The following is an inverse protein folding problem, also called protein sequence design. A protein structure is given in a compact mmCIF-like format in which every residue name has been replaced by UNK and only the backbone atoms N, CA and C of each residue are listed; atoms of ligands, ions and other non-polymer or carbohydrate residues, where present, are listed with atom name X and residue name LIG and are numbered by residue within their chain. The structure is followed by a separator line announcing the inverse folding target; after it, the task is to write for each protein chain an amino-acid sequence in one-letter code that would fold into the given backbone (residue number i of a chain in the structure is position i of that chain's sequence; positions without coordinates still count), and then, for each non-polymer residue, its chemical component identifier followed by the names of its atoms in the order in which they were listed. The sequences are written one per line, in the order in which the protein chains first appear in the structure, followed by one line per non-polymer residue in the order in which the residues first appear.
data_IF_616267110257
#
_entry.id   IF_616267110257
#
_cell.length_a   1.000
_cell.length_b   1.000
_cell.length_c   1.000
_cell.angle_alpha   90.00
_cell.angle_beta   90.00
_cell.angle_gamma   90.00
#
_symmetry.space_group_name_H-M   'P 1'
#
loop_
_entity.id
_entity.type
_entity.pdbx_description
1 polymer ?
#
# COMPACT_ATOMS: atom_id res chain seq x y z
N UNK A 1 25.03 -18.18 -49.27
CA UNK A 1 24.80 -19.48 -48.57
C UNK A 1 23.74 -18.71 -47.06
N UNK A 2 22.94 -18.69 -47.07
CA UNK A 2 21.96 -18.40 -45.51
C UNK A 2 21.81 -19.35 -44.90
N UNK A 3 22.48 -19.16 -43.59
CA UNK A 3 21.70 -19.97 -42.77
C UNK A 3 21.13 -19.66 -41.66
N UNK A 4 19.43 -20.04 -41.67
CA UNK A 4 18.51 -19.44 -41.00
C UNK A 4 19.06 -20.16 -39.12
N UNK A 5 19.53 -19.30 -38.00
CA UNK A 5 19.84 -20.28 -36.83
C UNK A 5 18.39 -20.04 -36.51
N UNK A 6 17.68 -20.93 -36.11
CA UNK A 6 16.57 -21.35 -35.57
C UNK A 6 16.70 -21.63 -33.94
N UNK A 7 16.69 -20.21 -33.50
CA UNK A 7 16.89 -19.92 -31.68
C UNK A 7 15.48 -20.59 -31.10
N UNK A 8 15.72 -21.95 -30.90
CA UNK A 8 15.22 -23.12 -29.91
C UNK A 8 14.97 -22.20 -28.53
N UNK A 9 13.93 -21.32 -28.00
CA UNK A 9 14.05 -20.89 -26.31
C UNK A 9 13.67 -21.75 -26.05
N UNK A 10 14.51 -22.43 -25.07
CA UNK A 10 13.94 -23.65 -23.99
C UNK A 10 13.72 -22.27 -22.66
N UNK A 11 12.07 -22.44 -22.32
CA UNK A 11 11.65 -21.99 -21.05
C UNK A 11 11.85 -22.60 -20.05
N UNK A 12 12.99 -22.55 -19.35
CA UNK A 12 12.96 -22.87 -18.02
C UNK A 12 11.85 -22.88 -16.86
N UNK A 13 10.83 -23.22 -17.37
CA UNK A 13 9.96 -23.12 -15.76
C UNK A 13 9.96 -22.95 -14.52
N UNK A 14 10.85 -22.03 -13.82
CA UNK A 14 11.02 -21.77 -12.55
C UNK A 14 9.95 -22.09 -11.76
N UNK A 15 10.09 -23.38 -10.60
CA UNK A 15 8.76 -23.15 -9.68
C UNK A 15 8.04 -21.85 -9.14
N UNK A 16 7.12 -20.96 -9.73
CA UNK A 16 6.48 -20.07 -8.95
C UNK A 16 6.27 -20.48 -7.94
N UNK A 17 6.65 -19.83 -6.38
CA UNK A 17 6.28 -19.64 -4.99
C UNK A 17 5.47 -18.20 -4.93
N UNK A 18 4.72 -18.31 -3.80
CA UNK A 18 3.65 -16.86 -3.25
C UNK A 18 4.25 -17.35 -2.18
N UNK A 19 4.76 -15.99 -1.48
CA UNK A 19 4.64 -16.47 -0.21
C UNK A 19 4.26 -14.68 0.36
N UNK A 20 3.26 -14.91 1.55
CA UNK A 20 2.78 -13.76 2.31
C UNK A 20 2.21 -14.29 3.56
N UNK A 21 2.02 -12.86 4.42
CA UNK A 21 1.26 -13.14 6.04
C UNK A 21 0.26 -13.45 5.88
N UNK A 22 -0.29 -13.98 6.88
CA UNK A 22 -1.57 -14.55 7.34
C UNK A 22 -2.80 -14.10 6.06
N UNK A 23 -3.27 -15.26 5.13
CA UNK A 23 -4.13 -14.70 4.36
C UNK A 23 -3.99 -13.46 3.12
N UNK A 24 -2.41 -13.61 3.05
CA UNK A 24 -1.50 -11.84 2.48
C UNK A 24 -1.58 -12.50 1.12
N UNK A 25 -1.94 -14.08 0.65
CA UNK A 25 -1.02 -14.22 -1.17
C UNK A 25 -2.63 -13.66 -1.84
N UNK A 26 -2.78 -12.50 -1.95
CA UNK A 26 -4.26 -12.40 -2.99
C UNK A 26 -3.71 -11.65 -4.12
N UNK A 27 -4.39 -12.01 -4.77
CA UNK A 27 -4.38 -11.76 -6.59
C UNK A 27 -5.11 -10.51 -6.72
N UNK A 28 -4.31 -9.59 -7.29
CA UNK A 28 -5.01 -7.80 -8.01
C UNK A 28 -5.90 -8.46 -9.46
N UNK A 29 -5.84 -9.87 -9.64
CA UNK A 29 -6.72 -10.32 -11.07
C UNK A 29 -5.84 -11.90 -11.23
N UNK A 30 -6.98 -12.51 -12.13
CA UNK A 30 -6.87 -13.87 -12.13
C UNK A 30 -5.32 -14.20 -12.77
N UNK A 31 -4.80 -15.58 -12.17
CA UNK A 31 -3.38 -15.33 -12.10
C UNK A 31 -3.11 -16.73 -13.23
N UNK A 32 -2.99 -17.14 -14.32
CA UNK A 32 -3.25 -18.38 -15.19
C UNK A 32 -1.57 -18.93 -14.64
N UNK A 33 -1.71 -20.13 -14.20
CA UNK A 33 -0.80 -21.01 -13.10
C UNK A 33 -1.19 -22.32 -14.29
N UNK A 34 0.27 -22.49 -15.26
CA UNK A 34 0.62 -23.48 -15.96
C UNK A 34 0.67 -24.77 -15.19
N UNK A 35 0.40 -25.94 -15.41
CA UNK A 35 -0.10 -27.06 -14.61
C UNK A 35 1.02 -28.37 -15.75
N UNK A 36 1.95 -28.06 -16.14
CA UNK A 36 2.61 -29.46 -17.20
C UNK A 36 3.14 -30.55 -16.82
N UNK A 37 1.61 -31.36 -15.91
CA UNK A 37 1.74 -32.76 -15.76
C UNK A 37 1.71 -33.88 -16.72
N UNK A 38 2.51 -33.17 -17.88
CA UNK A 38 2.81 -34.15 -19.37
C UNK A 38 1.58 -33.79 -20.21
N UNK A 39 0.62 -33.29 -20.04
CA UNK A 39 -0.70 -33.29 -20.54
C UNK A 39 -1.19 -32.18 -21.20
N UNK A 40 -0.35 -30.71 -20.82
CA UNK A 40 -0.97 -29.36 -21.72
C UNK A 40 -2.06 -28.54 -20.69
N UNK A 41 -2.60 -28.72 -19.70
CA UNK A 41 -3.79 -28.31 -18.92
C UNK A 41 -2.98 -27.22 -18.46
N UNK A 42 -4.20 -26.23 -18.43
CA UNK A 42 -3.73 -24.86 -17.37
C UNK A 42 -4.90 -24.58 -16.62
N UNK A 43 -4.63 -24.18 -15.23
CA UNK A 43 -5.23 -23.98 -14.22
C UNK A 43 -5.18 -22.39 -14.13
N UNK A 44 -6.41 -22.06 -13.60
CA UNK A 44 -5.91 -20.16 -12.83
C UNK A 44 -6.33 -20.21 -11.75
N UNK A 45 -5.44 -19.65 -10.93
CA UNK A 45 -5.93 -19.16 -9.87
C UNK A 45 -6.79 -17.92 -9.78
N UNK A 46 -8.26 -17.40 -9.16
CA UNK A 46 -9.02 -16.34 -9.24
C UNK A 46 -8.41 -15.62 -8.01
N UNK A 47 -9.13 -14.43 -7.73
CA UNK A 47 -9.04 -13.17 -7.02
C UNK A 47 -9.72 -13.60 -5.52
N UNK A 48 -10.51 -14.59 -5.83
CA UNK A 48 -10.76 -15.28 -4.45
C UNK A 48 -10.10 -15.82 -3.48
N UNK A 49 -8.72 -16.13 -4.44
CA UNK A 49 -7.90 -17.36 -3.48
C UNK A 49 -7.08 -16.21 -2.46
N UNK A 50 -7.05 -16.69 -1.00
CA UNK A 50 -6.62 -16.07 0.17
C UNK A 50 -5.80 -16.85 1.04
N UNK A 51 -4.52 -17.39 0.47
CA UNK A 51 -3.55 -18.47 1.01
C UNK A 51 -2.46 -17.23 2.23
N UNK A 52 -1.89 -18.59 2.96
CA UNK A 52 -0.17 -17.86 3.65
C UNK A 52 0.48 -18.03 2.30
N UNK A 53 0.49 -19.76 1.65
CA UNK A 53 1.06 -19.27 0.76
C UNK A 53 0.80 -20.42 -0.70
N UNK A 54 1.30 -20.70 -1.82
CA UNK A 54 1.60 -21.67 -2.97
C UNK A 54 2.61 -21.47 -3.18
N UNK A 55 3.04 -22.75 -3.96
CA UNK A 55 4.00 -23.43 -4.50
C UNK A 55 3.22 -24.14 -5.59
N UNK A 56 3.52 -23.71 -6.88
CA UNK A 56 3.53 -24.26 -8.14
C UNK A 56 4.46 -25.37 -8.77
N UNK A 57 4.10 -26.62 -8.50
CA UNK A 57 4.94 -27.71 -9.28
C UNK A 57 4.67 -28.05 -11.06
N UNK A 58 5.46 -28.66 -11.33
CA UNK A 58 5.17 -29.53 -12.20
C UNK A 58 3.95 -30.03 -12.89
N UNK A 59 3.10 -31.14 -11.43
CA UNK A 59 2.59 -31.83 -11.61
C UNK A 59 1.14 -31.39 -10.44
N UNK A 60 1.73 -30.48 -9.32
CA UNK A 60 0.50 -30.04 -8.53
C UNK A 60 0.57 -28.92 -7.95
N UNK A 61 -0.43 -28.17 -7.22
CA UNK A 61 -0.31 -26.84 -6.63
C UNK A 61 -0.12 -27.27 -4.93
N UNK A 62 0.89 -27.30 -3.84
CA UNK A 62 0.48 -27.23 -2.59
C UNK A 62 0.43 -25.39 -2.02
N UNK A 63 -0.80 -25.59 -1.12
CA UNK A 63 -0.95 -24.42 -0.78
C UNK A 63 -1.10 -24.60 0.38
N UNK A 64 -0.50 -23.83 1.28
CA UNK A 64 -0.44 -23.38 2.88
C UNK A 64 -1.65 -22.55 3.54
N UNK A 65 -2.26 -23.32 4.17
CA UNK A 65 -3.73 -22.57 4.64
C UNK A 65 -3.76 -22.50 6.16
N UNK A 66 -4.45 -21.87 6.44
CA UNK A 66 -4.84 -21.58 7.71
C UNK A 66 -6.76 -21.10 7.48
N UNK A 67 -6.51 -21.05 9.41
CA UNK A 67 -8.52 -20.33 9.83
C UNK A 67 -9.06 -19.43 8.70
N UNK A 68 -9.81 -19.46 7.83
CA UNK A 68 -10.22 -18.51 6.89
C UNK A 68 -9.54 -18.17 5.78
N UNK A 69 -8.84 -19.08 5.28
CA UNK A 69 -7.83 -19.27 3.96
C UNK A 69 -9.35 -19.55 3.05
N UNK A 70 -8.99 -19.12 1.29
CA UNK A 70 -10.22 -19.54 0.68
C UNK A 70 -9.50 -20.02 -0.80
N UNK A 71 -8.85 -20.81 -1.27
CA UNK A 71 -8.77 -21.44 -2.50
C UNK A 71 -9.47 -21.34 -3.55
N UNK A 72 -9.46 -20.81 -5.00
CA UNK A 72 -10.38 -20.93 -5.62
C UNK A 72 -9.44 -21.24 -7.16
N UNK A 73 -9.99 -22.22 -7.81
CA UNK A 73 -8.93 -22.65 -8.96
C UNK A 73 -9.94 -23.08 -9.97
N UNK A 74 -9.91 -23.15 -11.50
CA UNK A 74 -10.76 -22.90 -12.78
C UNK A 74 -9.86 -23.79 -13.51
N UNK A 75 -10.38 -24.38 -14.41
CA UNK A 75 -9.90 -25.17 -15.36
C UNK A 75 -10.81 -24.67 -16.56
N UNK A 76 -10.16 -23.80 -17.70
CA UNK A 76 -11.34 -24.00 -19.04
C UNK A 76 -11.06 -24.76 -20.28
N UNK A 77 -10.94 -25.96 -19.61
CA UNK A 77 -11.03 -27.49 -20.85
C UNK A 77 -11.85 -28.39 -19.98
N UNK A 78 -12.66 -28.11 -18.67
CA UNK A 78 -13.16 -28.77 -18.00
C UNK A 78 -12.31 -29.72 -17.40
N UNK A 79 -11.20 -30.08 -17.15
CA UNK A 79 -10.80 -30.93 -16.45
C UNK A 79 -10.76 -30.84 -14.80
N UNK A 80 -10.63 -32.12 -14.29
CA UNK A 80 -11.15 -32.21 -13.00
C UNK A 80 -9.65 -31.51 -11.80
N UNK A 81 -9.97 -31.54 -10.51
CA UNK A 81 -9.22 -31.67 -9.76
C UNK A 81 -9.04 -32.57 -8.54
N UNK A 82 -7.70 -33.18 -8.33
CA UNK A 82 -7.88 -34.07 -6.99
C UNK A 82 -7.13 -33.51 -5.75
N UNK A 83 -7.32 -33.97 -4.67
CA UNK A 83 -7.42 -33.22 -3.48
C UNK A 83 -6.64 -33.92 -2.16
N UNK A 84 -5.88 -34.21 -1.88
CA UNK A 84 -4.85 -34.15 -0.73
C UNK A 84 -6.09 -33.98 0.63
N UNK A 85 -6.39 -36.08 1.36
CA UNK A 85 -6.76 -35.37 2.40
C UNK A 85 -6.59 -33.95 3.37
N UNK A 86 -7.14 -33.60 3.94
CA UNK A 86 -7.06 -32.18 4.82
C UNK A 86 -8.29 -32.37 5.83
N UNK A 87 -7.94 -31.10 6.72
CA UNK A 87 -8.79 -30.63 7.82
C UNK A 87 -9.79 -29.64 7.59
N UNK A 88 -9.16 -28.79 6.36
CA UNK A 88 -9.67 -27.61 6.12
C UNK A 88 -11.21 -27.76 5.35
N UNK A 89 -12.23 -26.90 6.22
CA UNK A 89 -13.64 -27.08 6.09
C UNK A 89 -14.25 -27.39 4.76
N UNK A 90 -15.10 -26.29 4.33
CA UNK A 90 -15.71 -26.87 3.15
C UNK A 90 -15.38 -27.10 1.51
N UNK A 91 -15.27 -27.91 0.64
CA UNK A 91 -15.05 -27.96 -0.63
C UNK A 91 -15.57 -28.27 -1.50
N UNK A 92 -15.66 -27.45 -2.35
CA UNK A 92 -17.25 -27.65 -3.74
C UNK A 92 -16.16 -27.52 -5.20
N UNK A 93 -16.45 -28.98 -5.53
CA UNK A 93 -16.15 -28.91 -7.18
C UNK A 93 -17.10 -29.02 -8.61
N UNK A 94 -17.50 -28.35 -9.02
CA UNK A 94 -18.32 -28.05 -9.92
C UNK A 94 -17.53 -28.33 -11.44
N UNK A 95 -18.51 -29.31 -11.89
CA UNK A 95 -17.91 -29.98 -13.61
C UNK A 95 -18.80 -29.59 -14.81
N UNK A 96 -18.60 -28.26 -15.43
CA UNK A 96 -18.69 -27.66 -16.43
C UNK A 96 -18.02 -27.82 -17.66
N UNK A 97 -18.37 -26.78 -18.72
CA UNK A 97 -17.16 -26.94 -20.13
C UNK A 97 -15.65 -25.96 -19.43
N UNK A 98 -16.03 -25.24 -18.15
CA UNK A 98 -14.89 -24.61 -17.60
C UNK A 98 -15.03 -25.25 -16.01
N UNK A 99 -14.19 -26.43 -15.34
CA UNK A 99 -14.24 -26.86 -14.28
C UNK A 99 -13.73 -25.91 -13.13
N UNK A 100 -13.98 -25.70 -11.41
CA UNK A 100 -14.15 -25.13 -10.85
C UNK A 100 -13.93 -26.02 -9.56
N UNK A 101 -12.84 -25.71 -8.56
CA UNK A 101 -12.47 -25.80 -7.57
C UNK A 101 -12.40 -24.85 -6.48
N UNK A 102 -13.76 -24.66 -5.41
CA UNK A 102 -13.16 -23.49 -4.40
C UNK A 102 -13.55 -24.50 -2.74
N UNK A 103 -12.66 -24.36 -2.09
CA UNK A 103 -12.14 -24.55 -0.75
C UNK A 103 -11.74 -23.63 -0.06
N UNK A 104 -13.35 -23.76 1.26
CA UNK A 104 -13.03 -22.47 2.61
C UNK A 104 -13.03 -23.09 3.55
N UNK A 105 -11.82 -22.89 4.49
CA UNK A 105 -11.02 -22.95 5.84
C UNK A 105 -11.75 -22.34 7.25
N UNK A 106 -12.94 -23.04 7.18
CA UNK A 106 -13.79 -22.33 8.34
C UNK A 106 -13.41 -23.33 9.29
N UNK A 107 -13.03 -24.53 9.62
CA UNK A 107 -12.35 -25.11 10.92
C UNK A 107 -11.23 -24.12 11.69
N UNK A 108 -10.87 -24.42 12.80
CA UNK A 108 -9.67 -23.59 13.73
C UNK A 108 -8.44 -24.68 13.43
N UNK A 109 -7.32 -23.94 12.11
CA UNK A 109 -6.40 -24.53 11.65
C UNK A 109 -5.23 -23.93 11.52
N UNK A 110 -4.33 -23.75 12.34
CA UNK A 110 -3.14 -23.22 12.59
C UNK A 110 -2.41 -22.34 11.31
N UNK A 111 -2.36 -23.75 10.63
CA UNK A 111 -1.41 -23.97 9.60
C UNK A 111 -1.94 -25.46 8.85
N UNK A 112 -2.00 -25.73 7.82
CA UNK A 112 -1.97 -27.05 7.11
C UNK A 112 -1.59 -26.77 5.46
N UNK A 113 -1.13 -27.79 5.06
CA UNK A 113 -0.97 -28.15 3.82
C UNK A 113 -2.35 -28.60 2.87
N UNK A 114 -2.51 -28.25 2.23
CA UNK A 114 -3.48 -28.76 0.23
C UNK A 114 -3.05 -28.80 -0.17
N UNK A 115 -2.86 -29.90 -1.02
CA UNK A 115 -2.20 -30.50 -2.43
C UNK A 115 -3.76 -30.44 -3.77
N UNK A 116 -2.80 -29.73 -4.63
CA UNK A 116 -4.19 -30.14 -5.90
C UNK A 116 -3.28 -30.44 -6.98
N UNK A 117 -4.40 -31.54 -7.39
CA UNK A 117 -3.59 -32.51 -8.63
C UNK A 117 -4.09 -32.36 -9.78
N UNK A 118 -4.49 -32.20 -11.21
CA UNK A 118 -4.72 -32.14 -12.18
C UNK A 118 -5.13 -33.47 -12.43
N UNK A 119 -7.19 -32.96 -12.93
CA UNK A 119 -7.06 -34.49 -13.42
C UNK A 119 -7.99 -34.73 -14.62
N UNK A 120 -7.76 -35.27 -15.91
CA UNK A 120 -8.42 -35.83 -16.87
C UNK A 120 -9.85 -36.01 -16.75
N UNK A 121 -10.90 -36.26 -15.83
CA UNK A 121 -12.10 -35.94 -15.68
C UNK A 121 -12.94 -35.52 -14.58
N UNK A 122 -13.01 -34.45 -14.48
CA UNK A 122 -14.00 -34.00 -13.53
C UNK A 122 -15.44 -34.32 -12.88
N UNK A 123 -15.07 -34.80 -12.01
CA UNK A 123 -16.52 -35.02 -11.03
C UNK A 123 -16.43 -34.34 -9.74
N UNK A 124 -18.30 -34.24 -10.15
CA UNK A 124 -18.60 -32.63 -9.45
C UNK A 124 -18.94 -33.72 -7.87
N UNK A 125 -18.04 -32.91 -6.77
CA UNK A 125 -18.73 -33.70 -5.09
C UNK A 125 -19.75 -32.67 -4.47
N UNK A 126 -20.32 -33.10 -4.08
CA UNK A 126 -21.25 -32.48 -3.27
C UNK A 126 -21.14 -32.89 -2.12
N UNK A 127 -20.56 -32.65 -0.89
CA UNK A 127 -20.13 -33.09 0.03
C UNK A 127 -21.16 -33.52 0.50
N UNK A 128 -20.45 -35.07 1.10
CA UNK A 128 -21.41 -36.45 2.25
C UNK A 128 -20.98 -36.01 3.31
N UNK A 129 -21.77 -35.25 4.36
CA UNK A 129 -21.75 -35.45 5.64
C UNK A 129 -22.01 -37.39 6.25
N UNK A 130 -21.19 -37.83 6.41
CA UNK A 130 -21.50 -39.06 7.22
C UNK A 130 -20.00 -39.55 7.92
N UNK A 131 -20.05 -39.91 9.55
CA UNK A 131 -21.83 -40.76 10.09
C UNK A 131 -21.02 -41.65 11.39
N UNK A 132 -21.66 -41.47 12.35
CA UNK A 132 -21.08 -42.74 13.40
C UNK A 132 -20.90 -42.16 14.60
N UNK A 133 -21.28 -42.57 15.92
CA UNK A 133 -22.65 -43.56 16.26
C UNK A 133 -22.27 -44.52 17.32
N UNK A 134 -23.14 -44.48 18.24
CA UNK A 134 -23.18 -45.15 19.84
C UNK A 134 -22.52 -44.66 21.00
N UNK A 135 -23.23 -44.91 21.68
CA UNK A 135 -24.16 -45.41 22.09
C UNK A 135 -23.86 -46.22 23.81
N UNK A 136 -25.33 -46.30 24.65
CA UNK A 136 -25.47 -46.79 26.30
C UNK A 136 -25.09 -45.75 27.17
N UNK A 137 -25.65 -46.37 28.59
CA UNK A 137 -27.18 -47.01 28.65
C UNK A 137 -26.93 -47.11 30.36
N UNK A 138 -28.04 -46.76 31.04
CA UNK A 138 -27.91 -46.97 32.35
C UNK A 138 -27.42 -45.87 33.59
N UNK A 139 -28.09 -45.17 34.81
CA UNK A 139 -28.95 -46.05 35.81
C UNK A 139 -28.23 -45.50 36.88
N UNK A 140 -29.36 -45.14 37.69
CA UNK A 140 -29.11 -44.94 39.13
C UNK A 140 -28.81 -44.05 40.14
N UNK A 141 -29.14 -43.39 40.87
CA UNK A 141 -29.00 -42.89 42.71
C UNK A 141 -27.90 -42.84 43.39
N UNK A 142 -28.32 -41.39 43.87
CA UNK A 142 -27.90 -41.09 45.50
C UNK A 142 -27.24 -40.14 45.83
N UNK A 143 -27.82 -38.76 46.59
CA UNK A 143 -27.20 -37.93 46.98
C UNK A 143 -26.15 -38.01 47.90
N UNK A 144 -25.39 -37.43 47.65
CA UNK A 144 -24.02 -37.32 48.90
C UNK A 144 -23.71 -36.26 49.00
N UNK A 145 -24.17 -35.64 50.61
CA UNK A 145 -23.75 -34.49 51.06
C UNK A 145 -22.39 -34.04 50.55
N UNK A 146 -22.26 -32.84 50.16
CA UNK A 146 -21.26 -31.82 49.91
C UNK A 146 -21.62 -30.88 51.61
N UNK A 147 -20.12 -30.22 52.56
CA UNK A 147 -20.15 -29.47 53.23
C UNK A 147 -20.01 -28.16 52.80
N UNK A 148 -21.04 -27.36 54.03
CA UNK A 148 -20.92 -26.11 53.23
C UNK A 148 -19.62 -25.33 53.69
N UNK A 149 -19.47 -24.19 52.55
CA UNK A 149 -17.98 -23.03 52.76
C UNK A 149 -18.48 -21.97 54.27
N UNK A 150 -17.20 -21.97 54.33
CA UNK A 150 -17.41 -21.19 55.79
C UNK A 150 -17.75 -19.68 55.31
N UNK A 151 -17.90 -18.68 56.32
CA UNK A 151 -18.84 -17.75 56.02
C UNK A 151 -17.66 -16.48 55.32
N UNK A 152 -17.53 -15.81 54.18
CA UNK A 152 -16.91 -15.01 53.79
C UNK A 152 -16.86 -13.15 55.03
N UNK A 153 -15.15 -13.10 54.64
CA UNK A 153 -15.15 -11.80 55.86
C UNK A 153 -15.79 -11.04 54.75
N UNK A 154 -16.62 -9.82 55.88
CA UNK A 154 -17.29 -8.51 55.50
C UNK A 154 -15.99 -7.50 54.52
N UNK A 155 -16.32 -7.49 53.74
CA UNK A 155 -15.74 -6.10 53.06
C UNK A 155 -15.76 -4.96 53.18
N UNK A 156 -14.82 -4.31 53.96
CA UNK A 156 -14.52 -2.67 54.30
C UNK A 156 -14.47 -2.09 53.09
N UNK A 157 -15.87 -0.96 53.30
CA UNK A 157 -16.14 -0.17 52.14
C UNK A 157 -14.86 0.64 51.71
N UNK A 158 -14.51 0.44 51.12
CA UNK A 158 -13.08 1.54 49.88
C UNK A 158 -13.64 2.93 49.95
N UNK A 159 -13.16 3.71 50.10
CA UNK A 159 -13.57 5.19 50.27
C UNK A 159 -13.72 5.45 48.37
N UNK A 160 -14.20 6.72 48.11
CA UNK A 160 -14.49 6.49 46.99
C UNK A 160 -13.12 7.48 45.89
N UNK A 161 -12.20 7.04 45.15
CA UNK A 161 -10.84 7.15 44.04
C UNK A 161 -11.50 8.82 44.02
N UNK A 162 -10.08 9.14 44.42
CA UNK A 162 -10.29 10.27 43.45
C UNK A 162 -10.51 10.82 41.85
N UNK A 163 -11.23 11.36 41.75
CA UNK A 163 -11.37 11.82 40.13
C UNK A 163 -10.12 11.94 39.32
N UNK A 164 -9.97 11.22 38.29
CA UNK A 164 -8.61 11.35 37.61
C UNK A 164 -8.65 12.12 36.66
N UNK A 165 -7.88 13.46 37.07
CA UNK A 165 -7.38 14.59 36.69
C UNK A 165 -7.55 14.65 34.97
N UNK A 166 -8.36 15.51 34.30
CA UNK A 166 -8.29 15.10 33.14
C UNK A 166 -6.56 15.61 32.55
N UNK A 167 -6.40 15.19 31.28
CA UNK A 167 -5.18 15.11 30.66
C UNK A 167 -4.70 16.77 30.36
N UNK A 168 -3.32 17.02 30.97
CA UNK A 168 -3.25 18.59 30.57
C UNK A 168 -2.86 18.36 28.94
N UNK A 169 -2.47 19.58 28.17
CA UNK A 169 -2.12 19.69 27.04
C UNK A 169 -0.60 19.68 26.76
N UNK A 170 0.10 19.37 26.06
CA UNK A 170 1.32 18.81 25.79
C UNK A 170 1.72 20.04 24.19
N UNK A 171 2.60 20.74 24.38
CA UNK A 171 3.28 21.37 23.53
C UNK A 171 1.96 22.48 23.15
N UNK A 172 2.72 23.65 22.01
CA UNK A 172 1.88 24.54 21.56
C UNK A 172 0.68 24.01 20.66
N UNK A 173 -0.41 24.72 21.20
CA UNK A 173 -1.40 24.51 20.40
C UNK A 173 -1.29 24.74 18.89
N UNK A 174 -1.78 24.46 17.88
CA UNK A 174 -1.85 24.69 16.72
C UNK A 174 -3.39 25.28 16.22
N UNK A 175 -3.88 25.86 15.76
CA UNK A 175 -5.19 26.98 15.35
C UNK A 175 -5.23 27.00 13.76
N UNK A 176 -6.21 26.55 13.57
CA UNK A 176 -6.28 26.19 11.93
C UNK A 176 -7.47 26.81 11.72
N UNK A 177 -8.05 27.48 10.07
CA UNK A 177 -9.50 27.65 9.61
C UNK A 177 -9.43 26.87 8.44
N UNK A 178 -10.28 25.86 7.96
CA UNK A 178 -10.26 24.79 7.59
C UNK A 178 -11.42 25.03 6.51
N UNK A 179 -12.05 24.44 5.70
CA UNK A 179 -12.62 24.54 4.22
C UNK A 179 -13.71 23.35 4.57
N UNK A 180 -14.87 23.79 4.82
CA UNK A 180 -15.89 22.85 4.81
C UNK A 180 -15.91 21.56 3.21
N UNK A 181 -16.03 20.67 3.45
CA UNK A 181 -15.71 19.10 2.46
C UNK A 181 -14.52 19.15 1.90
N UNK A 182 -13.76 20.06 2.30
CA UNK A 182 -12.20 19.76 1.67
C UNK A 182 -10.98 19.01 2.84
N UNK A 183 -10.69 17.94 2.70
CA UNK A 183 -9.65 17.74 3.05
C UNK A 183 -8.62 18.56 3.65
N UNK A 184 -8.02 19.03 4.97
CA UNK A 184 -7.08 20.23 5.35
C UNK A 184 -5.97 18.70 6.11
N UNK A 185 -4.81 18.78 5.46
CA UNK A 185 -4.45 17.97 6.95
C UNK A 185 -3.30 19.22 7.74
N UNK A 186 -3.17 18.85 9.19
CA UNK A 186 -2.54 19.51 10.20
C UNK A 186 -1.58 18.37 10.76
N UNK A 187 -0.35 19.39 11.27
CA UNK A 187 0.57 18.78 11.91
C UNK A 187 0.68 19.06 13.47
N UNK A 188 0.77 18.48 14.33
CA UNK A 188 0.23 19.04 15.83
C UNK A 188 1.57 18.25 16.67
N UNK A 189 2.68 18.85 17.42
CA UNK A 189 3.74 17.86 17.38
C UNK A 189 4.51 17.94 16.46
N UNK A 190 4.66 15.96 16.68
CA UNK A 190 5.16 15.21 15.58
C UNK A 190 4.34 14.75 14.81
N UNK A 191 3.05 14.35 15.05
CA UNK A 191 2.33 13.65 14.32
C UNK A 191 1.38 14.80 13.43
N UNK A 192 1.21 14.46 12.05
CA UNK A 192 -0.13 14.93 11.34
C UNK A 192 -1.23 13.61 11.09
N UNK A 193 -2.60 15.21 11.15
CA UNK A 193 -3.77 14.17 10.47
C UNK A 193 -4.42 15.21 9.54
N UNK A 194 -5.35 14.06 9.11
CA UNK A 194 -6.20 14.61 7.63
C UNK A 194 -7.48 15.12 8.37
N UNK A 195 -8.00 16.11 8.44
CA UNK A 195 -9.23 16.30 9.10
C UNK A 195 -10.37 16.95 7.77
N UNK A 196 -11.53 16.33 8.07
CA UNK A 196 -12.29 16.82 6.55
C UNK A 196 -13.81 17.05 7.50
N UNK A 197 -14.49 18.69 7.54
CA UNK A 197 -15.41 19.24 7.93
C UNK A 197 -16.61 18.79 6.82
N UNK A 198 -17.58 17.96 7.71
CA UNK A 198 -18.89 17.32 6.65
C UNK A 198 -19.54 19.16 6.74
N UNK A 199 -19.85 19.60 7.94
CA UNK A 199 -20.75 20.75 8.41
C UNK A 199 -20.53 21.71 9.14
N UNK A 200 -20.42 23.08 9.32
CA UNK A 200 -19.93 23.66 10.19
C UNK A 200 -20.88 25.03 9.99
N UNK A 201 -21.34 25.41 11.51
CA UNK A 201 -22.31 26.61 11.94
C UNK A 201 -21.49 27.68 12.80
N UNK A 202 -21.76 28.48 13.05
CA UNK A 202 -20.97 29.26 14.09
C UNK A 202 -21.01 28.85 15.64
N UNK A 203 -22.22 28.07 15.76
CA UNK A 203 -22.95 27.28 16.80
C UNK A 203 -22.07 25.74 17.30
N UNK A 204 -21.92 25.18 15.88
CA UNK A 204 -21.85 23.46 15.88
C UNK A 204 -21.09 23.23 14.62
N UNK A 205 -19.91 22.19 14.89
CA UNK A 205 -19.09 21.60 13.66
C UNK A 205 -19.43 20.00 13.52
N UNK A 206 -19.58 19.49 12.86
CA UNK A 206 -19.03 17.54 12.30
C UNK A 206 -18.11 17.49 11.48
N UNK A 207 -16.91 16.94 11.53
CA UNK A 207 -15.88 16.66 10.93
C UNK A 207 -15.53 14.98 11.27
N UNK A 208 -14.42 14.73 10.55
CA UNK A 208 -13.44 13.22 10.88
C UNK A 208 -12.38 13.41 10.67
N UNK A 209 -11.84 13.07 11.68
CA UNK A 209 -10.34 13.00 11.61
C UNK A 209 -10.09 11.60 11.25
N UNK A 210 -8.95 11.57 10.38
CA UNK A 210 -8.76 10.41 9.10
C UNK A 210 -7.82 9.90 9.35
N UNK A 211 -6.78 10.19 10.45
CA UNK A 211 -5.88 8.95 10.79
C UNK A 211 -6.30 7.50 11.46
N UNK A 212 -7.42 7.47 12.02
CA UNK A 212 -8.56 6.65 12.19
C UNK A 212 -9.77 7.53 12.61
N UNK A 213 -10.82 7.09 10.95
CA UNK A 213 -11.85 7.68 11.03
C UNK A 213 -12.23 7.92 12.00
N UNK A 214 -12.40 8.93 12.96
CA UNK A 214 -13.23 9.19 14.03
C UNK A 214 -14.18 10.47 13.47
N UNK A 215 -15.32 10.36 14.16
CA UNK A 215 -16.70 11.50 13.67
C UNK A 215 -16.45 11.98 14.76
N UNK A 216 -16.65 13.26 14.55
CA UNK A 216 -16.51 14.30 15.78
C UNK A 216 -17.40 15.51 16.20
N UNK A 217 -18.23 15.50 16.87
CA UNK A 217 -19.58 16.73 17.13
C UNK A 217 -18.81 18.01 18.06
N UNK A 218 -18.98 18.88 17.60
CA UNK A 218 -18.22 20.09 18.88
C UNK A 218 -19.53 20.95 18.71
N UNK A 219 -19.66 21.70 19.76
CA UNK A 219 -20.62 22.82 19.91
C UNK A 219 -19.14 24.16 20.18
N UNK A 220 -19.12 25.40 19.60
CA UNK A 220 -18.41 26.30 20.23
C UNK A 220 -17.96 26.22 21.32
N UNK A 221 -16.77 26.48 21.12
CA UNK A 221 -15.97 26.66 22.87
C UNK A 221 -16.00 25.47 23.43
N UNK A 222 -16.53 24.05 23.10
CA UNK A 222 -16.53 22.84 23.26
C UNK A 222 -15.04 21.73 23.15
N UNK A 223 -14.58 21.44 23.70
CA UNK A 223 -13.15 20.31 23.42
C UNK A 223 -13.28 19.04 23.47
N UNK A 224 -13.05 17.98 22.72
CA UNK A 224 -12.84 16.82 22.32
C UNK A 224 -12.02 16.30 22.56
N UNK A 225 -11.27 14.79 23.27
CA UNK A 225 -10.30 14.80 23.44
C UNK A 225 -10.48 13.07 22.63
N UNK A 226 -9.80 13.03 21.79
CA UNK A 226 -10.01 12.27 20.71
C UNK A 226 -8.27 10.92 20.71
N UNK A 227 -9.06 9.96 20.72
CA UNK A 227 -7.95 8.74 20.55
C UNK A 227 -7.22 8.74 19.06
N UNK A 228 -6.56 8.99 18.26
CA UNK A 228 -6.55 8.97 16.57
C UNK A 228 -5.66 8.27 16.51
N UNK A 229 -4.46 7.51 17.46
CA UNK A 229 -3.60 6.13 16.93
C UNK A 229 -4.48 5.16 17.04
N UNK A 230 -5.72 5.04 18.08
CA UNK A 230 -6.43 3.72 18.29
C UNK A 230 -6.11 3.05 19.57
N UNK A 231 -4.95 3.58 20.52
CA UNK A 231 -4.38 2.75 21.57
C UNK A 231 -5.12 2.71 22.82
N UNK A 232 -6.47 3.33 22.79
CA UNK A 232 -7.31 3.79 23.62
C UNK A 232 -7.26 4.48 25.17
N UNK A 233 -6.15 5.38 24.29
CA UNK A 233 -6.44 6.80 25.26
C UNK A 233 -6.16 7.97 24.13
N UNK A 234 -6.49 8.73 24.70
CA UNK A 234 -6.64 9.96 23.64
C UNK A 234 -5.67 10.90 23.78
N UNK A 235 -5.12 11.29 22.92
CA UNK A 235 -3.58 11.86 22.60
C UNK A 235 -3.57 12.92 21.96
N UNK A 236 -4.91 13.46 21.21
CA UNK A 236 -5.59 14.48 20.42
C UNK A 236 -6.58 15.21 21.08
N UNK A 237 -6.50 17.00 21.65
CA UNK A 237 -7.12 17.56 22.04
C UNK A 237 -7.95 18.08 20.76
N UNK A 238 -9.06 18.53 20.70
CA UNK A 238 -9.97 19.55 19.55
C UNK A 238 -10.75 20.23 20.14
N UNK A 239 -10.58 21.59 19.89
CA UNK A 239 -11.45 22.81 20.46
C UNK A 239 -12.09 23.55 19.04
N UNK A 240 -13.75 23.90 19.05
CA UNK A 240 -14.06 24.51 17.86
C UNK A 240 -14.00 25.74 18.47
N UNK A 241 -14.00 26.51 17.55
CA UNK A 241 -14.14 28.55 18.19
C UNK A 241 -14.98 29.07 17.31
N UNK A 242 -16.05 28.51 16.30
CA UNK A 242 -16.95 29.29 15.74
C UNK A 242 -16.20 29.24 13.98
N UNK A 243 -17.17 30.08 13.32
CA UNK A 243 -16.57 30.63 12.10
C UNK A 243 -15.77 31.61 11.88
N UNK A 244 -14.63 31.93 11.07
CA UNK A 244 -13.78 33.28 10.52
C UNK A 244 -14.15 34.33 10.40
N UNK A 245 -14.33 35.76 9.64
CA UNK A 245 -14.44 36.48 9.10
C UNK A 245 -15.05 36.35 7.76
N UNK A 246 -14.33 35.12 7.28
CA UNK A 246 -14.55 34.29 5.89
C UNK A 246 -15.86 33.32 5.88
N UNK A 247 -16.12 33.57 6.83
CA UNK A 247 -16.94 32.00 6.91
C UNK A 247 -16.58 30.43 7.63
N UNK A 248 -15.43 30.45 7.53
CA UNK A 248 -14.50 29.19 7.38
C UNK A 248 -14.04 28.53 9.28
N UNK A 249 -14.66 27.37 9.52
CA UNK A 249 -14.76 26.73 10.94
C UNK A 249 -12.85 27.09 11.29
N UNK A 250 -12.91 27.90 12.33
CA UNK A 250 -11.97 27.51 13.25
C UNK A 250 -11.67 26.56 14.30
N UNK A 251 -11.06 25.85 14.27
CA UNK A 251 -10.55 24.68 15.15
C UNK A 251 -9.05 25.20 15.80
N UNK A 252 -9.02 24.43 16.85
CA UNK A 252 -7.37 23.94 17.48
C UNK A 252 -7.07 22.88 17.97
N UNK A 253 -6.25 22.13 17.68
CA UNK A 253 -5.68 21.14 18.12
C UNK A 253 -4.40 21.21 19.33
N UNK A 254 -4.67 20.47 20.07
CA UNK A 254 -3.40 19.98 21.17
C UNK A 254 -3.09 18.88 21.36
N UNK A 255 -2.02 18.29 20.90
CA UNK A 255 -1.21 17.21 22.22
C UNK A 255 -1.80 16.93 22.93
N UNK A 256 -2.42 15.63 23.66
CA UNK A 256 -2.30 15.89 24.66
C UNK A 256 -1.64 14.78 26.12
N UNK A 257 -1.09 14.67 26.63
CA UNK A 257 -0.26 13.95 28.19
C UNK A 257 -0.71 12.54 27.63
N UNK A 258 -1.63 12.13 28.37
CA UNK A 258 -2.45 10.91 28.40
C UNK A 258 -2.69 10.30 27.67
N UNK A 259 -1.94 9.64 26.32
CA UNK A 259 -1.76 8.53 25.88
C UNK A 259 -0.39 8.48 25.64
N UNK A 260 0.22 8.13 27.04
CA UNK A 260 1.28 7.52 26.40
C UNK A 260 2.15 6.87 25.30
N UNK A 261 2.74 7.60 24.41
CA UNK A 261 3.44 7.26 22.92
C UNK A 261 2.95 5.63 23.19
N UNK A 262 2.66 4.56 23.01
CA UNK A 262 3.25 3.67 22.59
C UNK A 262 4.60 3.72 21.79
N UNK A 263 5.37 3.81 22.63
CA UNK A 263 7.10 3.73 22.63
C UNK A 263 7.17 3.02 21.81
N UNK A 264 7.74 2.95 20.31
CA UNK A 264 7.47 2.16 19.35
C UNK A 264 8.45 0.75 19.87
N UNK A 265 8.01 -0.02 19.96
CA UNK A 265 8.88 -1.36 20.38
C UNK A 265 10.28 -1.02 19.78
N UNK A 266 10.84 -0.92 18.52
CA UNK A 266 11.91 -0.22 18.23
C UNK A 266 11.99 1.19 17.45
N UNK A 267 13.05 1.28 17.13
CA UNK A 267 13.05 3.01 16.84
C UNK A 267 12.80 3.44 15.21
N UNK A 268 11.65 4.34 15.80
CA UNK A 268 11.47 4.66 14.04
C UNK A 268 12.31 5.02 13.09
N UNK A 269 12.21 5.29 11.87
CA UNK A 269 12.97 5.25 10.80
C UNK A 269 13.98 4.65 10.59
N UNK A 270 14.42 3.00 10.96
CA UNK A 270 15.53 2.25 10.61
C UNK A 270 14.82 0.96 10.15
N UNK A 271 16.47 -0.02 9.85
CA UNK A 271 15.71 -1.20 9.22
C UNK A 271 15.87 -2.14 10.25
N UNK A 272 15.22 -2.92 10.06
CA UNK A 272 15.45 -4.02 11.43
C UNK A 272 15.52 -5.64 10.87
N UNK A 273 15.76 -7.09 11.25
CA UNK A 273 15.30 -7.87 11.00
C UNK A 273 15.74 -8.98 12.28
N UNK A 274 15.41 -10.05 11.77
CA UNK A 274 15.31 -11.52 12.91
C UNK A 274 16.25 -12.38 12.35
N UNK A 275 17.13 -13.16 13.32
CA UNK A 275 18.14 -13.97 12.79
C UNK A 275 17.98 -15.40 12.01
N UNK A 276 16.26 -15.70 12.51
CA UNK A 276 15.80 -17.01 11.82
C UNK A 276 14.81 -16.35 9.96
N UNK A 277 15.51 -15.00 10.01
CA UNK A 277 14.41 -14.68 8.57
C UNK A 277 15.58 -13.56 7.67
N UNK A 278 15.96 -13.97 6.47
CA UNK A 278 17.01 -12.76 6.29
C UNK A 278 15.64 -11.46 5.43
N UNK A 279 14.39 -11.18 5.78
CA UNK A 279 13.84 -10.41 5.35
C UNK A 279 14.30 -9.37 6.48
N UNK A 280 13.85 -7.97 5.69
CA UNK A 280 14.22 -6.63 5.98
C UNK A 280 13.31 -5.24 6.21
N UNK A 281 12.72 -5.50 7.31
CA UNK A 281 11.78 -3.98 7.40
C UNK A 281 12.37 -3.40 7.85
N UNK A 282 11.57 -2.13 7.26
CA UNK A 282 11.57 -0.59 7.54
C UNK A 282 10.32 -0.17 8.68
N UNK A 283 10.92 0.47 10.09
CA UNK A 283 10.10 1.04 10.79
C UNK A 283 9.70 2.37 10.51
N UNK A 284 8.22 2.39 10.18
CA UNK A 284 7.77 4.04 9.35
C UNK A 284 7.99 4.77 10.87
N UNK A 285 7.30 6.07 10.82
CA UNK A 285 6.81 7.13 11.58
C UNK A 285 6.22 7.07 12.54
N UNK A 286 4.79 6.07 11.73
CA UNK A 286 3.43 5.95 12.56
C UNK A 286 4.16 4.32 13.40
N UNK A 287 4.93 3.97 13.58
CA UNK A 287 5.41 2.62 14.09
C UNK A 287 4.58 1.74 13.51
N UNK A 288 4.56 1.34 12.13
CA UNK A 288 4.89 0.34 11.23
C UNK A 288 5.64 -0.11 10.75
N UNK A 289 5.40 -1.51 10.40
CA UNK A 289 6.74 -1.94 9.42
C UNK A 289 6.28 -1.97 7.88
N UNK A 290 6.57 -2.05 6.74
CA UNK A 290 6.95 -2.25 5.37
C UNK A 290 8.16 -3.17 5.31
N UNK A 291 8.33 -4.21 4.16
CA UNK A 291 9.07 -5.03 4.07
C UNK A 291 10.04 -4.08 2.76
N UNK A 292 11.35 -4.49 2.52
CA UNK A 292 11.98 -4.21 1.20
C UNK A 292 11.78 -5.19 0.57
N UNK A 293 11.38 -4.74 -0.74
CA UNK A 293 11.27 -6.13 -1.97
C UNK A 293 12.31 -6.11 -2.76
N UNK A 294 13.62 -5.31 -2.77
CA UNK A 294 14.66 -4.99 -3.67
C UNK A 294 15.52 -4.57 -3.17
N UNK A 295 17.16 -5.04 -3.42
CA UNK A 295 18.38 -4.32 -2.45
C UNK A 295 18.35 -2.61 -3.17
N UNK A 296 17.72 -2.21 -4.14
CA UNK A 296 17.44 -0.86 -4.79
C UNK A 296 16.35 0.29 -3.58
N UNK A 297 15.10 -0.73 -3.32
CA UNK A 297 14.59 0.29 -2.73
C UNK A 297 15.50 0.41 -1.28
N UNK A 298 16.15 -0.77 -0.55
CA UNK A 298 16.85 -0.67 0.84
C UNK A 298 17.63 0.34 0.41
N UNK A 299 18.77 0.39 -0.56
CA UNK A 299 19.84 1.52 -0.91
C UNK A 299 19.28 2.60 -0.81
N UNK A 300 18.00 2.64 -1.62
CA UNK A 300 17.02 3.80 -1.25
C UNK A 300 16.62 4.91 -0.14
N UNK A 301 16.65 4.13 1.24
CA UNK A 301 16.35 4.65 2.16
C UNK A 301 17.97 4.71 3.22
N UNK A 302 18.51 3.59 3.00
CA UNK A 302 20.13 3.27 3.71
C UNK A 302 21.20 3.16 2.48
N UNK A 303 22.38 3.25 2.92
CA UNK A 303 23.88 3.73 2.78
C UNK A 303 24.61 2.46 2.98
N UNK A 304 23.66 1.14 3.10
CA UNK A 304 24.71 -0.05 3.49
C UNK A 304 23.51 -0.51 4.38
N UNK A 305 24.25 -2.43 4.32
CA UNK A 305 23.03 -3.38 5.29
C UNK A 305 24.00 -3.22 6.65
N UNK A 306 25.09 -2.90 6.76
CA UNK A 306 25.51 -2.45 8.23
C UNK A 306 24.41 -1.57 9.16
N UNK A 307 23.29 -0.58 8.78
CA UNK A 307 22.48 0.07 9.02
C UNK A 307 21.28 -0.78 9.31
N UNK A 308 21.16 -2.12 9.16
CA UNK A 308 20.72 -3.23 9.65
C UNK A 308 20.04 -3.60 11.16
N UNK A 309 19.38 -3.21 11.80
CA UNK A 309 19.60 -3.64 13.06
C UNK A 309 19.33 -5.30 13.29
N UNK A 310 19.63 -5.98 14.15
CA UNK A 310 18.84 -7.49 14.73
C UNK A 310 18.14 -7.05 16.20
N UNK A 311 16.97 -7.89 15.79
CA UNK A 311 15.81 -7.85 17.08
C UNK A 311 15.67 -9.03 17.61
N UNK A 312 14.62 -9.19 18.21
CA UNK A 312 13.87 -10.66 18.03
C UNK A 312 12.55 -10.60 17.14
N UNK A 313 12.23 -11.63 16.91
CA UNK A 313 10.83 -12.25 16.82
C UNK A 313 9.57 -11.59 16.96
N UNK A 314 9.56 -11.55 18.40
CA UNK A 314 9.00 -11.57 19.03
C UNK A 314 8.54 -9.77 18.86
N UNK A 315 9.45 -9.33 19.13
CA UNK A 315 9.23 -7.45 18.93
C UNK A 315 9.35 -6.93 17.79
N UNK A 316 9.93 -7.60 16.35
CA UNK A 316 9.28 -7.48 15.26
C UNK A 316 7.83 -7.56 14.78
N UNK A 317 7.50 -8.66 15.21
CA UNK A 317 5.91 -9.00 15.14
C UNK A 317 5.21 -8.56 15.93
N UNK A 318 5.53 -7.68 16.95
CA UNK A 318 4.67 -6.86 17.69
C UNK A 318 4.55 -5.16 17.08
N UNK A 319 5.15 -4.80 15.78
CA UNK A 319 5.23 -3.45 15.01
C UNK A 319 3.95 -4.32 13.97
N UNK A 320 3.30 -3.60 13.53
CA UNK A 320 1.82 -3.66 13.07
C UNK A 320 2.39 -3.69 11.47
N UNK A 321 1.58 -4.66 10.75
CA UNK A 321 1.93 -4.09 9.33
C UNK A 321 1.73 -2.39 8.62
N UNK A 322 2.72 -2.15 8.29
CA UNK A 322 1.72 -0.65 7.31
C UNK A 322 0.74 -0.76 6.34
N UNK A 323 -0.13 -0.85 6.04
CA UNK A 323 -1.27 -0.63 5.33
C UNK A 323 -0.96 -0.49 3.38
N UNK A 324 0.76 0.73 3.19
CA UNK A 324 1.04 -0.04 2.22
C UNK A 324 1.03 -0.93 1.30
N UNK A 325 1.77 -1.72 2.66
CA UNK A 325 2.68 -3.35 2.25
C UNK A 325 3.82 -2.72 1.84
N UNK A 326 4.27 -2.38 0.95
CA UNK A 326 5.69 -1.98 -0.25
C UNK A 326 6.17 -0.49 0.34
N UNK A 327 7.46 -0.92 0.34
CA UNK A 327 8.42 0.72 0.29
C UNK A 327 8.04 1.10 -1.17
N UNK A 328 8.34 2.74 -0.82
CA UNK A 328 8.01 3.23 -2.21
C UNK A 328 9.42 3.63 -2.77
N UNK A 329 10.38 4.56 -3.55
CA UNK A 329 11.68 5.34 -3.39
C UNK A 329 11.98 5.85 -2.24
N UNK A 330 13.06 5.34 -1.61
CA UNK A 330 13.38 6.44 -0.38
C UNK A 330 13.92 7.66 -1.00
N UNK A 331 14.53 8.68 0.36
CA UNK A 331 15.12 9.92 0.01
C UNK A 331 16.44 9.83 -0.37
N UNK A 332 16.60 8.55 -0.58
CA UNK A 332 18.11 8.62 -0.98
C UNK A 332 17.79 8.38 -2.67
N UNK A 333 17.19 7.39 -2.84
CA UNK A 333 17.04 7.38 -4.44
C UNK A 333 16.79 9.09 -5.21
N UNK A 334 17.78 8.92 -6.43
CA UNK A 334 17.94 10.22 -7.52
C UNK A 334 17.13 9.94 -8.48
N UNK A 335 15.89 10.99 -8.88
CA UNK A 335 14.71 11.01 -9.93
C UNK A 335 15.70 11.32 -10.62
N UNK A 336 16.21 10.78 -11.99
CA UNK A 336 16.90 11.15 -13.09
C UNK A 336 15.92 12.36 -13.88
N UNK A 337 16.58 13.38 -14.74
CA UNK A 337 15.85 14.30 -14.83
C UNK A 337 14.17 13.64 -16.06
N UNK A 338 13.56 14.83 -15.49
CA UNK A 338 12.24 14.49 -16.52
C UNK A 338 11.28 13.39 -15.68
N UNK A 339 12.13 12.96 -14.60
CA UNK A 339 10.81 11.53 -13.95
C UNK A 339 9.65 12.43 -13.74
N UNK A 340 8.74 11.66 -13.61
CA UNK A 340 7.04 11.91 -13.07
C UNK A 340 7.34 10.97 -11.38
N UNK A 341 6.64 11.51 -11.39
CA UNK A 341 6.55 10.94 -9.40
C UNK A 341 5.46 11.43 -8.58
N UNK A 342 4.95 10.49 -8.08
CA UNK A 342 4.45 10.89 -6.65
C UNK A 342 3.85 10.06 -5.77
N UNK A 343 3.76 10.62 -4.60
CA UNK A 343 3.52 9.67 -2.77
C UNK A 343 2.36 8.93 -3.01
N UNK A 344 2.98 7.38 -2.60
CA UNK A 344 1.45 6.61 -2.99
C UNK A 344 0.44 6.74 -2.12
N UNK A 345 0.18 7.30 -1.18
CA UNK A 345 -1.41 7.98 -0.37
C UNK A 345 -1.97 9.38 -0.98
N UNK A 346 -1.20 9.81 -2.20
CA UNK A 346 -1.41 10.86 -2.77
C UNK A 346 -1.53 11.01 -3.97
N UNK A 347 -2.67 11.17 -5.10
CA UNK A 347 -2.98 11.04 -5.63
C UNK A 347 -2.35 12.48 -6.85
N UNK A 348 -1.73 13.37 -6.61
CA UNK A 348 -0.97 14.53 -7.36
C UNK A 348 0.42 13.63 -8.07
N UNK A 349 0.12 13.70 -9.68
CA UNK A 349 1.65 13.55 -10.22
C UNK A 349 2.13 14.85 -10.37
N UNK A 350 3.54 14.48 -10.23
CA UNK A 350 4.79 15.98 -10.49
C UNK A 350 5.81 15.17 -11.55
N UNK A 351 5.67 16.01 -12.15
CA UNK A 351 7.34 16.44 -13.14
C UNK A 351 7.90 17.02 -12.79
N UNK A 352 9.22 16.32 -12.89
CA UNK A 352 10.66 16.96 -11.83
C UNK A 352 11.23 17.32 -13.37
N UNK A 353 11.97 18.75 -13.08
CA UNK A 353 12.53 19.56 -13.99
C UNK A 353 13.62 20.49 -12.81
N UNK A 354 14.97 19.56 -13.03
CA UNK A 354 16.36 20.45 -12.10
C UNK A 354 15.56 20.58 -10.82
N UNK A 355 16.21 21.28 -10.21
CA UNK A 355 15.54 21.43 -8.64
C UNK A 355 13.62 22.06 -8.42
N UNK A 356 13.14 21.66 -9.44
CA UNK A 356 11.55 21.58 -9.52
C UNK A 356 10.59 21.01 -9.45
N UNK A 357 9.41 20.84 -8.82
CA UNK A 357 8.63 19.78 -8.93
C UNK A 357 7.37 20.69 -9.30
N UNK A 358 6.44 20.15 -10.78
CA UNK A 358 5.34 20.83 -11.16
C UNK A 358 4.29 19.89 -11.42
N UNK A 359 3.54 20.49 -10.77
CA UNK A 359 2.03 19.58 -10.52
C UNK A 359 1.08 19.37 -11.89
N UNK A 360 0.90 18.43 -12.28
CA UNK A 360 0.10 18.14 -13.18
C UNK A 360 -1.13 18.01 -12.77
N UNK A 361 -2.31 18.83 -12.73
CA UNK A 361 -3.65 18.83 -12.14
C UNK A 361 -4.72 18.29 -12.51
N UNK A 362 -4.47 17.43 -13.49
CA UNK A 362 -5.56 16.34 -13.74
C UNK A 362 -5.10 15.50 -15.02
N UNK A 363 -5.67 14.18 -15.16
CA UNK A 363 -5.73 12.85 -15.67
C UNK A 363 -5.50 13.84 -17.40
N UNK A 364 -6.94 14.04 -17.73
CA UNK A 364 -7.34 14.95 -18.98
C UNK A 364 -5.70 15.90 -19.05
N UNK A 365 -4.76 16.48 -18.44
CA UNK A 365 -3.72 17.03 -18.92
C UNK A 365 -2.69 16.11 -19.20
N UNK A 366 -2.52 15.17 -17.87
CA UNK A 366 -1.39 14.31 -18.17
C UNK A 366 -1.55 13.71 -19.68
N UNK A 367 -2.33 13.21 -19.77
CA UNK A 367 -3.01 12.37 -21.34
C UNK A 367 -2.73 13.11 -22.34
N UNK A 368 -3.57 14.42 -22.49
CA UNK A 368 -3.33 15.25 -23.18
C UNK A 368 -2.18 16.13 -23.66
N UNK A 369 -0.94 16.00 -22.48
CA UNK A 369 0.20 16.23 -23.01
C UNK A 369 0.94 14.92 -23.30
N UNK A 370 0.14 13.53 -23.43
CA UNK A 370 1.21 12.23 -23.70
C UNK A 370 2.21 11.68 -22.96
N UNK A 371 1.99 12.46 -21.73
CA UNK A 371 2.74 11.37 -20.41
C UNK A 371 2.44 10.23 -20.41
N UNK A 372 3.25 9.27 -20.00
CA UNK A 372 2.85 7.78 -19.52
C UNK A 372 2.61 7.80 -18.47
N UNK A 373 1.55 6.88 -17.90
CA UNK A 373 1.03 6.11 -16.72
C UNK A 373 2.57 5.42 -16.53
N UNK A 374 3.06 4.43 -16.85
CA UNK A 374 4.50 3.40 -16.18
C UNK A 374 5.19 4.44 -16.31
N UNK A 375 5.48 5.50 -16.30
CA UNK A 375 6.67 6.62 -16.36
C UNK A 375 6.62 7.05 -14.82
N UNK A 376 5.33 6.55 -14.11
CA UNK A 376 5.17 7.71 -12.80
C UNK A 376 6.18 6.51 -11.95
N UNK A 377 6.91 7.24 -11.02
CA UNK A 377 7.79 6.52 -9.93
C UNK A 377 7.01 7.18 -8.65
N UNK A 378 6.26 5.83 -8.07
CA UNK A 378 6.24 5.69 -6.01
C UNK A 378 7.43 6.35 -5.59
N UNK A 379 7.57 7.19 -4.71
CA UNK A 379 8.34 7.64 -3.89
C UNK A 379 8.11 8.63 -2.55
N UNK A 380 9.05 8.40 -1.57
CA UNK A 380 9.03 8.81 -0.22
C UNK A 380 8.80 10.38 -0.35
N UNK A 381 7.57 10.88 0.82
CA UNK A 381 7.91 12.33 0.75
C UNK A 381 8.96 13.26 0.91
N UNK A 382 9.77 12.60 1.85
CA UNK A 382 10.94 13.27 1.84
C UNK A 382 11.75 13.53 1.09
N UNK A 383 11.57 12.64 -0.19
CA UNK A 383 12.09 12.69 -1.20
C UNK A 383 11.25 13.53 -2.29
N UNK A 384 10.19 13.98 -2.16
CA UNK A 384 9.91 14.74 -2.95
C UNK A 384 10.04 16.97 -2.34
N UNK A 385 9.97 16.46 -1.26
CA UNK A 385 10.25 17.75 -0.55
C UNK A 385 11.25 18.22 -0.40
N UNK A 386 12.46 17.39 -1.12
CA UNK A 386 14.06 18.40 -1.51
C UNK A 386 13.29 19.11 -2.79
N UNK A 387 12.37 18.93 -4.05
CA UNK A 387 12.33 19.85 -4.89
C UNK A 387 11.13 21.51 -4.27
N UNK A 388 11.55 22.49 -4.86
CA UNK A 388 10.95 23.62 -4.72
C UNK A 388 9.73 23.40 -5.66
N UNK A 389 8.85 23.82 -4.96
CA UNK A 389 7.23 24.06 -6.03
C UNK A 389 7.43 25.03 -7.13
N UNK A 390 7.40 24.23 -7.89
CA UNK A 390 6.88 25.16 -9.05
C UNK A 390 5.83 25.41 -9.26
N UNK A 391 5.35 26.07 -10.89
CA UNK A 391 3.94 26.40 -11.63
C UNK A 391 3.11 24.85 -11.30
N UNK A 392 2.07 25.46 -11.75
CA UNK A 392 0.81 24.08 -12.00
C UNK A 392 1.06 24.30 -13.68
N UNK A 393 0.76 22.69 -14.27
CA UNK A 393 0.45 22.58 -15.37
C UNK A 393 -1.05 22.49 -15.70
N UNK A 394 -1.58 23.01 -15.72
CA UNK A 394 -3.55 22.94 -16.02
C UNK A 394 -3.56 22.84 -17.86
N UNK A 395 -2.76 23.63 -18.57
CA UNK A 395 -3.16 23.72 -20.16
C UNK A 395 -2.24 22.45 -21.11
N UNK A 396 -3.33 22.15 -22.24
CA UNK A 396 -3.31 20.76 -22.76
C UNK A 396 -2.69 20.87 -24.28
N UNK A 397 -1.80 21.91 -24.47
CA UNK A 397 -1.79 22.37 -25.81
C UNK A 397 -0.27 22.71 -25.85
N UNK A 398 0.26 22.13 -24.77
CA UNK A 398 2.05 22.87 -25.21
C UNK A 398 2.21 21.46 -24.00
N UNK A 399 3.94 21.63 -23.91
CA UNK A 399 4.73 21.48 -22.61
C UNK A 399 5.43 22.33 -22.12
N UNK A 400 6.05 22.08 -20.75
CA UNK A 400 6.67 23.20 -19.75
C UNK A 400 7.97 23.24 -20.63
N UNK A 401 8.74 24.51 -20.62
CA UNK A 401 9.98 24.53 -19.90
C UNK A 401 10.67 23.72 -19.70
N UNK A 402 11.96 22.93 -20.37
CA UNK A 402 12.89 22.13 -19.85
C UNK A 402 12.26 20.59 -20.84
N UNK A 403 11.00 20.28 -20.65
CA UNK A 403 10.60 19.01 -21.18
C UNK A 403 11.48 18.51 -22.60
N UNK A 404 11.69 17.35 -22.46
CA UNK A 404 12.19 16.34 -23.56
C UNK A 404 11.24 16.19 -24.53
N UNK A 405 11.71 16.64 -26.02
CA UNK A 405 10.28 16.04 -26.81
C UNK A 405 11.15 15.69 -27.87
N UNK A 406 10.44 14.99 -28.99
CA UNK A 406 10.65 14.78 -30.15
C UNK A 406 9.12 14.81 -31.26
N UNK A 407 9.50 15.22 -32.36
CA UNK A 407 8.28 15.18 -33.65
C UNK A 407 7.93 13.67 -33.60
N UNK A 408 7.22 13.14 -34.22
CA UNK A 408 6.77 12.00 -34.51
C UNK A 408 7.26 11.85 -36.20
N UNK A 409 7.92 10.44 -36.30
CA UNK A 409 9.07 10.26 -37.82
C UNK A 409 9.95 10.72 -37.45
N UNK A 410 10.96 11.64 -36.61
CA UNK A 410 12.02 12.17 -36.70
C UNK A 410 13.18 11.45 -35.57
N UNK A 411 14.46 11.06 -35.66
CA UNK A 411 15.36 10.80 -34.67
C UNK A 411 15.59 12.00 -33.61
N UNK A 412 15.43 13.24 -34.18
CA UNK A 412 15.91 14.05 -33.40
C UNK A 412 15.16 14.72 -32.17
N UNK A 413 16.01 14.99 -31.20
CA UNK A 413 15.67 15.34 -29.45
C UNK A 413 16.02 16.45 -29.21
N UNK A 414 14.91 17.06 -28.92
CA UNK A 414 14.86 18.57 -28.53
C UNK A 414 14.50 18.70 -26.92
N UNK A 415 15.11 19.76 -25.59
CA UNK A 415 14.72 20.18 -25.14
C UNK A 415 14.08 21.83 -25.07
N UNK A 416 12.57 21.46 -24.84
CA UNK A 416 11.99 22.84 -25.17
C UNK A 416 12.80 24.15 -24.08
N UNK A 417 12.69 25.31 -24.23
CA UNK A 417 13.53 26.37 -23.42
C UNK A 417 12.69 27.23 -23.62
N UNK A 418 12.91 28.47 -22.58
CA UNK A 418 12.19 30.23 -22.84
C UNK A 418 12.78 30.63 -24.11
N UNK A 419 12.33 31.70 -24.82
CA UNK A 419 13.36 32.25 -26.07
C UNK A 419 14.00 33.29 -25.09
N UNK A 420 15.37 33.39 -25.63
CA UNK A 420 15.82 34.51 -24.97
C UNK A 420 15.70 35.82 -25.26
N UNK A 421 14.70 36.00 -26.38
CA UNK A 421 14.06 37.16 -26.91
C UNK A 421 12.91 37.82 -26.50
N UNK A 422 12.35 36.53 -25.76
CA UNK A 422 11.00 36.66 -25.34
C UNK A 422 10.48 35.75 -24.59
N UNK A 423 10.25 36.08 -23.52
CA UNK A 423 10.24 34.62 -22.32
C UNK A 423 9.05 33.57 -22.05
N UNK A 424 7.61 34.59 -22.92
CA UNK A 424 6.64 34.50 -23.11
C UNK A 424 6.59 32.90 -24.37
N UNK A 425 7.37 33.30 -25.02
CA UNK A 425 7.63 32.00 -26.16
C UNK A 425 8.28 31.06 -25.79
N UNK A 426 8.58 29.73 -26.50
CA UNK A 426 9.18 28.25 -26.71
C UNK A 426 9.91 27.92 -27.90
N UNK A 427 11.23 27.62 -27.74
CA UNK A 427 12.25 27.45 -28.46
C UNK A 427 12.32 26.13 -28.30
N UNK A 428 12.51 25.57 -29.27
CA UNK A 428 13.14 24.01 -29.30
C UNK A 428 14.75 24.15 -29.42
N UNK A 429 15.45 23.65 -28.81
CA UNK A 429 16.86 23.29 -28.80
C UNK A 429 17.65 21.93 -29.25
N UNK A 430 17.25 21.70 -30.17
CA UNK A 430 18.23 19.99 -31.09
C UNK A 430 19.67 19.82 -29.97
N UNK A 431 19.00 18.62 -29.15
CA UNK A 431 20.43 17.67 -28.59
C UNK A 431 21.41 17.30 -29.71
N UNK A 432 22.62 17.65 -29.96
CA UNK A 432 23.29 17.37 -31.14
C UNK A 432 23.71 16.03 -31.34
N UNK A 433 23.84 14.88 -30.33
CA UNK A 433 24.23 13.15 -30.33
C UNK A 433 23.77 13.16 -29.25
N UNK A 434 23.36 11.54 -29.17
CA UNK A 434 23.51 10.14 -27.78
C UNK A 434 24.95 11.01 -27.25
N UNK A 435 25.77 11.16 -27.75
CA UNK A 435 26.95 11.42 -26.03
C UNK A 435 26.62 12.80 -25.47
N UNK A 436 26.19 14.26 -26.12
CA UNK A 436 25.50 15.17 -25.63
C UNK A 436 24.53 14.97 -24.87
N UNK A 437 23.58 13.57 -25.55
CA UNK A 437 22.43 13.07 -24.21
C UNK A 437 22.75 12.57 -23.13
N UNK A 438 23.55 11.71 -23.19
CA UNK A 438 23.92 11.16 -21.83
C UNK A 438 25.07 12.09 -21.07
N UNK A 439 25.82 13.00 -21.70
CA UNK A 439 26.26 13.84 -20.88
C UNK A 439 25.46 14.77 -20.06
N UNK A 440 24.70 15.42 -20.52
CA UNK A 440 23.47 15.94 -20.19
C UNK A 440 22.55 14.91 -18.74
N UNK A 441 22.92 14.16 -18.70
CA UNK A 441 22.24 12.77 -17.74
C UNK A 441 20.48 13.02 -18.19
N UNK A 442 20.13 13.16 -19.20
CA UNK A 442 18.84 12.81 -19.87
C UNK A 442 18.38 11.40 -20.34
N UNK A 443 17.14 10.79 -19.89
CA UNK A 443 16.76 9.77 -20.38
C UNK A 443 15.69 9.31 -21.32
N UNK A 444 16.29 8.56 -22.17
CA UNK A 444 15.57 7.70 -23.01
C UNK A 444 14.55 7.62 -23.70
N UNK A 445 13.84 7.01 -21.90
CA UNK A 445 12.33 6.94 -21.71
C UNK A 445 11.54 8.05 -20.74
N UNK A 446 12.27 8.94 -21.18
CA UNK A 446 11.42 10.39 -20.82
C UNK A 446 11.66 11.44 -21.85
N UNK A 447 11.09 11.10 -23.20
CA UNK A 447 10.92 11.76 -24.39
C UNK A 447 9.83 11.77 -24.78
N UNK A 448 8.97 12.60 -25.00
CA UNK A 448 7.63 12.85 -25.09
C UNK A 448 7.83 13.21 -26.67
N UNK A 449 6.38 12.38 -27.20
CA UNK A 449 6.20 12.82 -28.52
C UNK A 449 5.16 13.75 -28.97
N UNK A 450 5.62 14.60 -29.27
CA UNK A 450 4.56 15.96 -29.66
C UNK A 450 3.29 15.68 -30.72
N UNK A 451 2.59 16.23 -30.41
CA UNK A 451 1.03 16.49 -31.50
C UNK A 451 1.54 17.32 -32.58
N UNK A 452 0.99 17.21 -33.83
CA UNK A 452 1.61 17.42 -34.92
C UNK A 452 1.68 18.98 -35.38
N UNK A 453 0.15 19.70 -34.52
CA UNK A 453 -0.04 21.06 -34.03
C UNK A 453 0.41 21.50 -32.98
N UNK A 454 1.55 20.70 -32.49
CA UNK A 454 2.58 21.56 -31.02
C UNK A 454 3.94 21.98 -32.14
N UNK A 455 4.14 22.99 -32.37
CA UNK A 455 5.44 23.43 -33.12
C UNK A 455 5.94 24.69 -32.37
N UNK A 456 8.00 24.33 -32.69
CA UNK A 456 7.98 25.53 -31.92
C UNK A 456 9.59 25.85 -32.71
N UNK A 457 9.65 27.35 -32.44
CA UNK A 457 10.95 27.67 -33.13
C UNK A 457 12.40 27.07 -33.03
N UNK A 458 13.19 26.87 -34.20
CA UNK A 458 14.14 26.19 -33.78
C UNK A 458 15.10 27.71 -32.86
N UNK A 459 15.84 26.83 -31.87
CA UNK A 459 16.72 27.39 -30.93
C UNK A 459 18.16 27.08 -31.25
N UNK A 460 19.33 27.31 -30.46
CA UNK A 460 20.87 26.60 -30.75
C UNK A 460 21.00 25.98 -30.35
N UNK A 461 21.52 24.96 -30.97
CA UNK A 461 21.95 23.54 -30.71
C UNK A 461 22.58 23.12 -29.52
N UNK A 462 22.24 22.31 -28.51
CA UNK A 462 22.80 22.03 -27.32
C UNK A 462 23.73 21.07 -27.45
N UNK A 463 24.83 21.01 -27.19
CA UNK A 463 26.36 21.01 -27.32
C UNK A 463 27.11 20.12 -25.91
N UNK A 464 26.66 20.51 -25.04
CA UNK A 464 27.40 20.28 -23.86
C UNK A 464 28.80 21.00 -23.97
N UNK A 465 28.94 21.73 -23.21
CA UNK A 465 30.09 22.47 -22.46
C UNK A 465 30.55 21.43 -21.29
#
# INVERSE_FOLDING_TARGET
MHKVFTIIAVFLLVPAAALGAFNTVTHDGTTTVSLSAGTGHTYTLTNATRVESYTVNTDNVVFTVATGSVVEITSANGDGFGLSSNTCGEKTITCASTSKLTILCTNDIDSQTITVTPQTTCTASSGAGSSGGGGGGGGGSGPGASPAPAPAPEAEAEAPAPAAEAPAPVGIPVTVSVSVSSPTSISVGSSSHTVTVSSATESTISMVIESKPVSVTLDKGASKDIDSDGNGKADLRVTYYGLDEKGNPKLQFSELAAGGKKECALALKKAYKHSASPAVYYVTENCTKRPFSSPDKFFSYLTGWSSVMTTTKAKLDSITNDSLGFMPWGPLYDPKYGALAKIVTDPKVYLLLGPDKYWINSEKVFNDLSYKWDWIEDIDGALLDKYKVGSEISYTDHHPNYTLVKYKGSSKVYRLEPDPADSSKQIKRHIKDEQTFKKLKYRWDRIVTLKDSETYSEGAVLSGL
#
